data_IF_224365552240
#
_entry.id   IF_224365552240
#
_cell.length_a   1.000
_cell.length_b   1.000
_cell.length_c   1.000
_cell.angle_alpha   90.00
_cell.angle_beta   90.00
_cell.angle_gamma   90.00
#
_symmetry.space_group_name_H-M   'P 1'
#
loop_
_entity.id
_entity.type
_entity.pdbx_description
1 polymer ?
#
# COMPACT_ATOMS: atom_id res chain seq x y z
N UNK A 1 -7.39 -13.95 -3.42
CA UNK A 1 -6.68 -12.86 -2.15
C UNK A 1 -5.29 -12.75 -3.14
N UNK A 2 -4.59 -11.51 -3.29
CA UNK A 2 -3.79 -11.24 -4.29
C UNK A 2 -2.82 -10.45 -3.63
N UNK A 3 -1.62 -10.65 -3.52
CA UNK A 3 -0.02 -10.25 -3.11
C UNK A 3 0.53 -8.81 -3.48
N UNK A 4 0.23 -7.88 -3.11
CA UNK A 4 1.27 -6.64 -3.10
C UNK A 4 2.24 -6.65 -2.18
N UNK A 5 3.51 -5.76 -2.16
CA UNK A 5 4.19 -5.16 -1.74
C UNK A 5 3.95 -3.77 -0.80
N UNK A 6 3.68 -3.84 0.48
CA UNK A 6 3.36 -2.36 1.65
C UNK A 6 4.34 -1.81 1.73
N UNK A 7 4.23 -0.48 1.95
CA UNK A 7 5.08 0.59 2.40
C UNK A 7 4.66 0.56 4.07
N UNK A 8 5.17 0.10 4.74
CA UNK A 8 5.00 -0.07 6.39
C UNK A 8 5.66 1.46 7.26
N UNK A 9 4.76 2.02 7.45
CA UNK A 9 5.55 3.30 8.64
C UNK A 9 5.62 2.58 10.28
N UNK A 10 7.33 1.98 10.19
CA UNK A 10 7.35 1.63 11.65
C UNK A 10 7.66 2.85 12.81
N UNK A 11 7.39 3.55 12.51
CA UNK A 11 7.82 4.79 13.33
C UNK A 11 7.21 4.50 14.65
N UNK A 12 8.48 4.18 15.95
CA UNK A 12 8.37 3.72 17.00
C UNK A 12 7.84 5.40 17.61
N UNK A 13 6.45 5.40 17.68
CA UNK A 13 6.32 7.19 19.19
C UNK A 13 6.70 6.69 20.32
N UNK A 14 8.14 6.93 20.99
CA UNK A 14 8.35 6.75 22.05
C UNK A 14 8.12 8.25 22.82
N UNK A 15 6.92 8.02 23.72
CA UNK A 15 6.17 9.18 24.13
C UNK A 15 6.92 9.83 25.34
N UNK A 16 8.53 9.29 25.97
CA UNK A 16 9.01 9.66 26.63
C UNK A 16 10.36 10.66 26.02
N UNK A 17 10.65 10.58 24.48
CA UNK A 17 11.58 11.71 23.75
C UNK A 17 11.13 12.32 22.83
N UNK A 18 10.52 13.46 23.57
CA UNK A 18 10.25 14.56 23.33
C UNK A 18 10.68 15.13 22.08
N UNK A 19 11.72 15.07 21.28
CA UNK A 19 12.43 15.74 20.18
C UNK A 19 12.45 14.16 19.41
N UNK A 20 11.99 14.28 18.01
CA UNK A 20 12.10 13.86 16.28
C UNK A 20 12.18 12.55 16.76
N UNK A 21 10.88 11.58 16.59
CA UNK A 21 10.84 10.43 16.25
C UNK A 21 11.23 10.13 14.44
N UNK A 22 12.03 9.56 14.26
CA UNK A 22 12.32 9.73 12.63
C UNK A 22 11.95 8.53 12.19
N UNK A 23 10.92 8.74 11.32
CA UNK A 23 10.37 8.22 10.30
C UNK A 23 10.79 6.93 9.89
N UNK A 24 11.25 5.56 10.36
CA UNK A 24 11.27 4.49 9.51
C UNK A 24 10.32 3.81 8.53
N UNK A 25 10.45 3.54 7.28
CA UNK A 25 9.72 2.77 6.60
C UNK A 25 10.10 1.36 5.83
N UNK A 26 9.66 0.23 6.46
CA UNK A 26 9.86 -0.70 5.73
C UNK A 26 9.27 -1.89 4.57
N UNK A 27 9.26 -2.22 3.75
CA UNK A 27 8.96 -3.07 2.35
C UNK A 27 8.43 -4.46 3.07
N UNK A 28 7.00 -4.76 3.22
CA UNK A 28 6.51 -5.94 3.64
C UNK A 28 5.55 -6.66 2.42
N UNK A 29 5.11 -8.01 2.48
CA UNK A 29 4.48 -8.40 1.74
C UNK A 29 3.15 -8.55 2.33
N UNK A 30 1.75 -7.41 1.65
CA UNK A 30 0.59 -7.85 1.73
C UNK A 30 0.00 -8.79 0.92
N UNK A 31 -1.58 -9.25 1.64
CA UNK A 31 -2.16 -10.68 1.00
C UNK A 31 -3.42 -9.92 1.13
N UNK A 32 -4.11 -9.07 -0.05
CA UNK A 32 -5.00 -8.47 0.20
C UNK A 32 -6.52 -9.20 -0.44
N UNK A 33 -7.53 -8.95 -0.29
CA UNK A 33 -8.57 -9.62 -0.69
C UNK A 33 -9.65 -8.95 -1.59
N UNK A 34 -9.66 -9.35 -3.01
CA UNK A 34 -9.74 -7.98 -3.75
C UNK A 34 -12.05 -7.89 -3.45
N UNK A 35 -12.23 -9.23 -3.27
CA UNK A 35 -14.18 -8.97 -2.64
C UNK A 35 -14.43 -7.75 -1.60
N UNK A 36 -12.79 -7.22 -0.91
CA UNK A 36 -13.20 -5.96 0.24
C UNK A 36 -12.65 -5.33 0.22
N UNK A 37 -12.31 -4.69 -1.15
CA UNK A 37 -11.41 -3.78 -1.31
C UNK A 37 -12.38 -2.72 -2.03
N UNK A 38 -12.74 -1.62 -1.53
CA UNK A 38 -13.80 -0.34 -1.36
C UNK A 38 -13.07 1.02 -2.24
N UNK A 39 -11.69 0.60 -1.90
CA UNK A 39 -11.08 2.37 -2.44
C UNK A 39 -9.68 2.18 -2.99
N UNK A 40 -9.19 2.68 -3.91
CA UNK A 40 -8.04 2.42 -5.07
C UNK A 40 -7.45 3.99 -4.99
N UNK A 41 -6.83 4.45 -4.32
CA UNK A 41 -6.33 5.83 -5.05
C UNK A 41 -5.03 6.57 -4.77
N UNK A 42 -3.96 7.36 -5.32
CA UNK A 42 -3.04 7.73 -5.41
C UNK A 42 -2.31 7.78 -3.45
N UNK A 43 -0.97 7.73 -3.58
CA UNK A 43 -0.62 8.12 -2.20
C UNK A 43 0.72 9.19 -2.81
N UNK A 44 0.22 10.23 -2.97
CA UNK A 44 1.58 11.51 -3.41
C UNK A 44 2.54 11.41 -2.19
N UNK A 45 2.11 11.66 -1.01
CA UNK A 45 3.27 11.48 0.10
C UNK A 45 4.55 10.32 -0.05
N UNK A 46 4.08 9.56 -0.83
CA UNK A 46 5.38 8.30 -0.70
C UNK A 46 6.41 8.92 -1.43
N UNK A 47 5.57 9.58 -2.92
CA UNK A 47 6.46 10.03 -3.99
C UNK A 47 8.15 10.76 -3.47
N UNK A 48 7.45 11.68 -2.23
CA UNK A 48 8.70 12.55 -1.58
C UNK A 48 9.32 11.45 -0.92
N UNK A 49 9.02 10.63 -0.01
CA UNK A 49 10.08 9.89 0.69
C UNK A 49 10.89 8.97 0.07
N UNK A 50 10.39 8.76 -0.91
CA UNK A 50 10.94 7.58 -2.25
C UNK A 50 12.09 8.70 -2.51
N UNK A 51 11.75 10.30 -2.84
CA UNK A 51 13.12 10.84 -3.99
C UNK A 51 14.04 10.94 -2.28
N UNK A 52 13.58 11.36 -1.16
CA UNK A 52 14.36 11.44 0.18
C UNK A 52 15.19 10.37 0.36
N UNK A 53 14.91 9.16 -0.27
CA UNK A 53 15.62 7.80 0.25
C UNK A 53 15.50 7.46 1.30
N UNK A 54 14.04 7.66 1.84
CA UNK A 54 13.46 7.36 2.90
C UNK A 54 12.81 5.68 2.78
N UNK A 55 12.39 5.43 1.44
CA UNK A 55 11.74 4.13 1.74
C UNK A 55 12.58 2.97 0.61
N UNK A 56 13.89 2.75 1.47
CA UNK A 56 14.77 1.60 1.23
C UNK A 56 15.24 1.80 -0.07
N UNK A 57 14.98 0.10 -0.45
CA UNK A 57 15.68 -0.31 -1.81
C UNK A 57 14.68 0.22 -3.25
N UNK A 58 13.80 0.94 -2.74
CA UNK A 58 12.88 1.32 -4.19
C UNK A 58 13.12 2.18 -4.93
N UNK A 59 13.58 1.67 -6.01
CA UNK A 59 13.22 2.27 -7.44
C UNK A 59 12.43 4.13 -7.60
N UNK A 60 13.14 4.81 -8.08
CA UNK A 60 12.80 6.04 -7.90
C UNK A 60 11.76 6.34 -8.98
N UNK A 61 11.12 5.57 -9.68
CA UNK A 61 9.98 5.15 -10.95
C UNK A 61 9.05 4.72 -10.09
N UNK A 62 9.16 4.13 -9.18
CA UNK A 62 7.27 3.70 -8.28
C UNK A 62 6.60 4.24 -8.04
N UNK A 63 5.26 4.41 -8.63
CA UNK A 63 4.13 5.18 -8.08
C UNK A 63 3.55 4.15 -6.97
N UNK A 64 2.78 4.80 -5.77
CA UNK A 64 2.28 4.30 -4.88
C UNK A 64 0.97 4.21 -4.96
N UNK A 65 0.19 3.14 -4.14
CA UNK A 65 -1.85 3.61 -4.20
C UNK A 65 -2.08 3.05 -2.86
N UNK A 66 -2.89 3.79 -2.09
CA UNK A 66 -3.69 3.52 -1.21
C UNK A 66 -5.04 2.30 -1.47
N UNK A 67 -4.98 1.51 -0.71
CA UNK A 67 -5.61 0.61 -0.72
C UNK A 67 -6.47 0.24 0.28
N UNK A 68 -7.89 0.50 0.06
CA UNK A 68 -8.83 0.73 1.44
C UNK A 68 -9.63 -0.75 1.61
N UNK A 69 -9.54 -1.35 2.49
CA UNK A 69 -10.01 -2.57 2.94
C UNK A 69 -11.27 -2.42 3.65
N UNK A 70 -12.18 -3.45 3.55
CA UNK A 70 -13.60 -3.09 4.41
C UNK A 70 -13.96 -4.52 4.79
N UNK A 71 -14.09 -5.19 5.49
CA UNK A 71 -14.43 -6.68 6.18
C UNK A 71 -15.11 -6.20 7.73
N UNK A 72 -16.11 -7.02 7.88
CA UNK A 72 -17.44 -7.19 8.65
C UNK A 72 -17.10 -5.65 10.12
N UNK A 73 -17.15 -4.86 9.04
CA UNK A 73 -17.04 -3.17 10.34
C UNK A 73 -15.88 -2.74 10.78
N UNK A 74 -14.35 -3.81 9.98
CA UNK A 74 -13.24 -3.19 10.34
C UNK A 74 -12.83 -2.68 8.72
N UNK A 75 -12.33 -1.07 8.81
CA UNK A 75 -11.67 -0.70 7.76
C UNK A 75 -10.20 -0.71 7.70
N UNK A 76 -9.51 -1.16 6.98
CA UNK A 76 -8.14 -1.25 7.02
C UNK A 76 -7.60 -0.49 5.40
N UNK A 77 -6.10 0.09 5.70
CA UNK A 77 -5.85 0.81 4.60
C UNK A 77 -4.28 0.70 4.48
N UNK A 78 -3.46 0.26 3.46
CA UNK A 78 -2.27 -0.31 2.74
C UNK A 78 -1.97 0.65 2.01
N UNK A 79 -0.62 0.84 2.03
CA UNK A 79 -0.13 1.78 1.29
C UNK A 79 1.18 0.67 0.17
N UNK A 80 0.42 0.23 -0.87
CA UNK A 80 1.13 -0.80 -2.02
C UNK A 80 1.73 0.26 -2.88
N UNK A 81 3.02 -0.42 -3.33
CA UNK A 81 3.77 -0.28 -4.24
C UNK A 81 2.62 -0.67 -6.00
N UNK A 82 2.86 0.52 -6.71
CA UNK A 82 2.26 0.27 -8.10
C UNK A 82 1.35 1.50 -8.58
N UNK A 83 1.11 1.57 -9.54
CA UNK A 83 0.23 2.91 -10.19
C UNK A 83 -1.01 2.17 -9.91
N UNK A 84 -2.05 3.38 -9.78
CA UNK A 84 -3.03 2.91 -9.61
C UNK A 84 -4.54 2.00 -10.53
N UNK A 85 -3.84 1.99 -11.65
CA UNK A 85 -4.44 1.38 -13.08
C UNK A 85 -3.90 0.01 -13.08
N UNK A 86 -2.39 0.10 -12.72
CA UNK A 86 -1.68 -1.52 -12.30
C UNK A 86 -2.24 -2.49 -11.01
N UNK A 87 -2.95 -1.34 -9.71
CA UNK A 87 -3.53 -2.14 -9.04
C UNK A 87 -4.58 -2.50 -9.04
N UNK A 88 -5.44 -1.56 -9.80
CA UNK A 88 -6.99 -2.36 -10.08
C UNK A 88 -7.09 -3.33 -11.34
N UNK A 89 -5.71 -3.48 -12.40
CA UNK A 89 -5.71 -4.43 -12.85
C UNK A 89 -5.62 -5.79 -12.41
N UNK A 90 -4.51 -5.65 -11.19
CA UNK A 90 -4.26 -7.06 -10.98
C UNK A 90 -5.73 -7.24 -10.02
N UNK A 91 -5.86 -6.74 -9.12
CA UNK A 91 -7.51 -6.83 -8.43
C UNK A 91 -8.66 -7.37 -8.92
N UNK A 92 -8.63 -6.81 -10.54
CA UNK A 92 -10.12 -7.64 -11.47
C UNK A 92 -9.31 -8.25 -12.52
N UNK A 93 -8.01 -9.34 -12.33
CA UNK A 93 -7.71 -9.80 -13.06
C UNK A 93 -8.38 -11.48 -13.12
N UNK A 94 -8.57 -11.16 -11.61
CA UNK A 94 -9.20 -13.11 -11.26
C UNK A 94 -10.73 -12.95 -11.70
N UNK A 95 -11.22 -12.00 -11.92
CA UNK A 95 -12.59 -11.86 -11.94
C UNK A 95 -13.08 -11.98 -13.38
N UNK A 96 -11.70 -11.44 -14.78
CA UNK A 96 -12.15 -12.11 -15.83
C UNK A 96 -12.16 -14.03 -16.46
N UNK A 97 -11.86 -14.77 -15.70
CA UNK A 97 -11.77 -15.73 -15.99
C UNK A 97 -12.98 -16.40 -15.00
N UNK A 98 -14.10 -15.90 -15.03
CA UNK A 98 -15.17 -15.95 -14.62
C UNK A 98 -16.31 -16.34 -15.65
N UNK A 99 -16.35 -15.27 -16.83
CA UNK A 99 -17.55 -15.21 -17.73
C UNK A 99 -16.88 -16.29 -19.22
N UNK A 100 -17.30 -17.33 -18.56
CA UNK A 100 -17.57 -18.14 -19.67
C UNK A 100 -19.51 -18.45 -19.55
N UNK A 101 -20.10 -17.91 -20.74
CA UNK A 101 -21.28 -18.06 -21.39
C UNK A 101 -21.49 -19.07 -22.37
#
# INVERSE_FOLDING_TARGET
MIKFVEVVNETTFNSRLERVAVPQFSLKEVWINEKYVVNLRAAPGYDKLLREGRLGELHSGHDFTLVTVQQGGLQESYVVVGAVAEVAGKLNQDRRTLLRG
#
